data_IF_232503127786
#
_entry.id   IF_232503127786
#
_cell.length_a   1.000
_cell.length_b   1.000
_cell.length_c   1.000
_cell.angle_alpha   90.00
_cell.angle_beta   90.00
_cell.angle_gamma   90.00
#
_symmetry.space_group_name_H-M   'P 1'
#
loop_
_entity.id
_entity.type
_entity.pdbx_description
1 polymer ?
#
# COMPACT_ATOMS: atom_id res chain seq x y z
N UNK A 1 8.09 -3.56 2.21
CA UNK A 1 8.04 -2.17 0.84
C UNK A 1 8.54 -0.72 1.17
N UNK A 2 8.61 -0.03 -0.04
CA UNK A 2 9.64 1.03 0.19
C UNK A 2 8.65 2.22 0.02
N UNK A 3 8.78 3.57 0.35
CA UNK A 3 7.86 4.40 0.31
C UNK A 3 7.63 5.18 -1.30
N UNK A 4 8.73 4.81 -2.22
CA UNK A 4 8.35 5.29 -3.33
C UNK A 4 9.59 4.44 -4.40
N UNK A 5 9.28 4.28 -5.45
CA UNK A 5 10.55 4.20 -6.75
C UNK A 5 11.56 4.34 -6.26
N UNK A 6 12.66 3.65 -7.14
CA UNK A 6 14.53 3.85 -6.87
C UNK A 6 14.74 5.45 -7.33
N UNK A 7 15.92 5.57 -6.45
CA UNK A 7 16.59 6.93 -7.33
C UNK A 7 17.83 6.68 -7.84
N UNK A 8 17.35 6.84 -9.16
CA UNK A 8 18.25 6.57 -10.18
C UNK A 8 19.44 7.81 -10.29
N UNK A 9 19.47 8.75 -10.12
CA UNK A 9 20.39 9.95 -10.05
C UNK A 9 21.45 9.59 -9.10
N UNK A 10 21.22 9.01 -7.76
CA UNK A 10 22.47 9.03 -6.85
C UNK A 10 22.83 7.75 -6.49
N UNK A 11 23.74 7.45 -5.97
CA UNK A 11 24.43 6.25 -5.90
C UNK A 11 23.61 5.42 -4.50
N UNK A 12 23.87 4.02 -5.11
CA UNK A 12 23.79 2.81 -5.73
C UNK A 12 23.05 2.95 -6.99
N UNK A 13 22.22 3.96 -7.44
CA UNK A 13 21.42 4.34 -9.26
C UNK A 13 20.85 3.04 -9.14
N UNK A 14 19.28 2.95 -8.43
CA UNK A 14 18.31 1.91 -8.17
C UNK A 14 17.64 2.21 -9.18
N UNK A 15 17.25 1.26 -10.31
CA UNK A 15 16.67 1.02 -11.30
C UNK A 15 15.34 0.10 -11.29
N UNK A 16 14.28 0.34 -11.92
CA UNK A 16 13.34 -0.61 -12.21
C UNK A 16 12.79 -0.72 -13.65
N UNK A 17 12.29 -1.85 -13.74
CA UNK A 17 11.50 -2.00 -15.19
C UNK A 17 10.28 -1.14 -15.58
N UNK A 18 9.96 -0.02 -14.69
CA UNK A 18 8.97 0.76 -15.27
C UNK A 18 9.53 2.27 -15.62
N UNK A 19 8.80 2.46 -16.18
CA UNK A 19 9.27 4.24 -16.66
C UNK A 19 9.04 5.06 -15.58
N UNK A 20 10.22 6.27 -15.16
CA UNK A 20 10.94 6.82 -14.39
C UNK A 20 11.04 6.69 -13.26
N UNK A 21 11.46 7.23 -12.06
CA UNK A 21 12.05 7.38 -11.01
C UNK A 21 11.05 7.96 -9.98
N UNK A 22 11.91 7.60 -8.71
CA UNK A 22 11.23 8.59 -8.03
C UNK A 22 11.02 10.12 -8.10
N UNK A 23 10.03 10.75 -7.38
CA UNK A 23 9.80 12.06 -8.06
C UNK A 23 9.13 12.36 -9.36
N UNK A 24 8.57 10.70 -10.22
CA UNK A 24 7.35 10.53 -10.84
C UNK A 24 6.31 10.79 -10.28
N UNK A 25 5.31 10.50 -11.41
CA UNK A 25 4.00 9.46 -11.37
C UNK A 25 4.12 8.86 -12.15
N UNK A 26 5.12 8.43 -13.17
CA UNK A 26 5.13 7.25 -13.80
C UNK A 26 5.62 5.84 -12.53
N UNK A 27 4.92 4.54 -13.04
CA UNK A 27 5.12 3.36 -12.16
C UNK A 27 6.49 2.84 -11.64
N UNK A 28 6.87 3.75 -12.38
CA UNK A 28 8.73 3.51 -11.85
C UNK A 28 9.01 4.33 -10.39
N UNK A 29 8.33 5.67 -10.64
CA UNK A 29 7.97 6.62 -9.08
C UNK A 29 7.35 6.15 -7.90
N UNK A 30 6.24 5.42 -8.34
CA UNK A 30 5.73 4.93 -7.19
C UNK A 30 5.22 3.18 -7.01
N UNK A 31 5.49 2.96 -8.24
CA UNK A 31 5.30 1.12 -7.81
C UNK A 31 6.58 0.88 -7.42
N UNK A 32 6.24 -0.30 -5.91
CA UNK A 32 7.62 -0.42 -5.58
C UNK A 32 7.15 -2.17 -5.14
N UNK A 33 7.54 -3.09 -4.75
CA UNK A 33 7.67 -4.45 -4.63
C UNK A 33 7.44 -4.14 -2.72
N UNK A 34 6.18 -5.01 -2.56
CA UNK A 34 5.97 -5.37 -0.94
C UNK A 34 5.99 -6.42 -1.05
N UNK A 35 6.05 -6.84 0.25
CA UNK A 35 6.10 -8.62 0.89
C UNK A 35 5.10 -8.46 1.96
N UNK A 36 4.44 -9.29 2.54
CA UNK A 36 3.82 -9.33 3.80
C UNK A 36 4.18 -11.09 4.12
N UNK A 37 4.21 -11.11 5.32
CA UNK A 37 4.64 -12.00 6.07
C UNK A 37 3.92 -12.51 7.73
N UNK A 38 2.98 -13.03 7.70
CA UNK A 38 2.56 -13.51 9.10
C UNK A 38 2.61 -15.28 8.53
N UNK A 39 3.45 -15.77 9.66
CA UNK A 39 3.51 -17.34 10.01
C UNK A 39 1.82 -18.04 10.13
N UNK A 40 1.80 -18.99 9.29
CA UNK A 40 0.28 -19.70 10.12
C UNK A 40 -0.79 -18.68 9.02
N UNK A 41 -0.93 -17.73 9.02
CA UNK A 41 -1.75 -16.68 8.62
C UNK A 41 -2.07 -16.23 7.08
N UNK A 42 -1.00 -16.09 6.46
CA UNK A 42 -0.65 -15.65 5.22
C UNK A 42 -0.04 -16.71 4.66
N UNK A 43 -0.55 -17.88 3.47
CA UNK A 43 -0.11 -18.42 2.32
C UNK A 43 0.75 -17.68 1.68
N UNK A 44 1.57 -18.65 0.65
CA UNK A 44 2.11 -18.13 -0.14
C UNK A 44 2.04 -17.89 -1.90
N UNK A 45 1.98 -16.88 -1.65
CA UNK A 45 1.54 -16.50 -3.13
C UNK A 45 1.88 -15.15 -4.17
N UNK A 46 1.71 -14.82 -5.02
CA UNK A 46 1.60 -13.19 -5.76
C UNK A 46 0.57 -13.09 -6.18
N UNK A 47 0.64 -11.64 -6.39
CA UNK A 47 -0.71 -10.75 -6.19
C UNK A 47 -0.19 -9.36 -6.90
N UNK A 48 -0.77 -9.36 -8.02
CA UNK A 48 -1.13 -8.03 -8.34
C UNK A 48 -1.93 -6.88 -8.12
N UNK A 49 -3.05 -7.25 -7.05
CA UNK A 49 -3.61 -6.61 -6.33
C UNK A 49 -3.13 -5.32 -5.65
N UNK A 50 -3.78 -4.11 -6.13
CA UNK A 50 -3.32 -2.69 -5.94
C UNK A 50 -3.35 -2.37 -4.15
N UNK A 51 -2.44 -1.80 -3.69
CA UNK A 51 -2.54 -1.76 -2.21
C UNK A 51 -1.48 -0.42 -1.96
N UNK A 52 -1.97 0.83 -1.27
CA UNK A 52 -0.75 1.69 -1.31
C UNK A 52 -0.68 1.68 0.59
N UNK A 53 0.44 2.59 0.73
CA UNK A 53 0.86 2.63 2.34
C UNK A 53 -0.05 3.34 3.05
N UNK A 54 -0.47 3.95 2.65
CA UNK A 54 -2.17 4.64 3.69
C UNK A 54 -2.99 3.36 3.71
N UNK A 55 -2.95 2.00 2.79
CA UNK A 55 -3.99 0.87 3.66
C UNK A 55 -3.53 0.20 4.65
N UNK A 56 -2.12 0.79 5.04
CA UNK A 56 -1.26 -0.12 6.47
C UNK A 56 -2.58 0.83 7.62
N UNK A 57 -2.30 1.66 7.93
CA UNK A 57 -3.17 1.73 9.05
C UNK A 57 -4.36 1.33 9.14
N UNK A 58 -5.71 1.46 8.57
CA UNK A 58 -6.73 0.84 8.93
C UNK A 58 -7.10 -1.00 8.69
N UNK A 59 -5.76 -1.32 7.99
CA UNK A 59 -5.66 -2.91 8.09
C UNK A 59 -4.92 -3.50 9.19
N UNK A 60 -3.46 -2.70 9.77
CA UNK A 60 -3.36 -3.08 10.91
C UNK A 60 -4.18 -2.47 12.13
N UNK A 61 -5.01 -1.79 12.19
CA UNK A 61 -6.18 -1.51 13.27
C UNK A 61 -7.28 -2.89 13.79
N UNK A 62 -7.87 -3.42 11.89
CA UNK A 62 -8.63 -4.40 11.78
C UNK A 62 -7.85 -5.70 12.47
N UNK A 63 -6.45 -5.76 12.23
CA UNK A 63 -5.35 -7.11 12.31
C UNK A 63 -5.78 -6.95 13.84
N UNK A 64 -5.45 -6.34 14.32
CA UNK A 64 -4.95 -6.00 16.17
C UNK A 64 -6.63 -6.40 16.68
N UNK A 65 -7.39 -6.45 16.26
CA UNK A 65 -8.90 -7.82 16.63
C UNK A 65 -10.09 -6.38 17.21
N UNK A 66 -9.64 -5.23 16.28
CA UNK A 66 -11.10 -3.90 16.62
C UNK A 66 -11.71 -4.17 15.22
N UNK A 67 -12.32 -5.67 14.71
CA UNK A 67 -12.92 -5.97 13.51
C UNK A 67 -14.72 -4.89 13.72
N UNK A 68 -14.89 -3.87 12.78
CA UNK A 68 -15.55 -2.88 12.85
C UNK A 68 -15.57 -1.51 13.26
N UNK A 69 -14.38 -1.45 13.96
CA UNK A 69 -14.03 -0.27 14.29
C UNK A 69 -13.33 0.57 12.95
N UNK A 70 -14.82 0.99 13.21
CA UNK A 70 -14.77 2.66 11.85
C UNK A 70 -13.43 3.09 12.02
N UNK A 71 -12.24 3.34 11.54
CA UNK A 71 -11.41 4.28 11.87
C UNK A 71 -11.59 5.76 11.79
N UNK A 72 -12.75 6.31 11.24
CA UNK A 72 -13.19 7.18 11.55
C UNK A 72 -13.79 8.32 13.23
N UNK A 73 -13.92 6.38 13.62
CA UNK A 73 -14.33 6.39 15.63
C UNK A 73 -12.79 6.70 16.20
N UNK A 74 -11.72 6.41 15.61
CA UNK A 74 -10.63 6.62 15.98
C UNK A 74 -9.85 7.40 16.05
N UNK A 75 -9.82 8.52 14.90
CA UNK A 75 -9.34 9.74 14.68
C UNK A 75 -10.13 11.03 15.05
N UNK A 76 -9.56 12.06 15.29
CA UNK A 76 -10.71 13.34 15.30
C UNK A 76 -11.25 13.66 13.89
N UNK A 77 -12.64 14.06 14.41
CA UNK A 77 -13.66 13.98 13.00
C UNK A 77 -12.74 15.15 11.68
N UNK A 78 -12.26 15.84 11.92
CA UNK A 78 -11.44 17.35 11.10
C UNK A 78 -10.38 16.32 10.39
N UNK A 79 -10.17 14.74 10.84
CA UNK A 79 -9.11 14.06 10.10
C UNK A 79 -9.86 13.33 9.33
N UNK A 80 -9.24 13.12 7.59
CA UNK A 80 -10.02 11.93 6.83
C UNK A 80 -8.76 11.11 6.65
N UNK A 81 -9.12 9.96 6.12
CA UNK A 81 -7.92 8.61 5.92
C UNK A 81 -8.77 8.48 4.92
N UNK A 82 -7.95 8.09 4.24
CA UNK A 82 -8.23 7.71 2.55
C UNK A 82 -7.68 6.09 2.48
N UNK A 83 -6.85 5.83 3.44
CA UNK A 83 -5.97 4.31 3.56
C UNK A 83 -7.76 3.15 3.65
N UNK A 84 -7.45 1.89 2.85
CA UNK A 84 -8.77 0.74 2.30
C UNK A 84 -8.09 -0.04 3.25
N UNK A 85 -9.19 -0.56 4.31
CA UNK A 85 -8.96 -1.77 4.95
C UNK A 85 -8.15 -3.35 4.45
N UNK A 86 -7.19 -3.70 3.96
CA UNK A 86 -6.83 -4.79 3.14
C UNK A 86 -6.98 -5.80 3.92
N UNK A 87 -7.09 -6.45 5.07
CA UNK A 87 -7.18 -7.36 5.62
C UNK A 87 -7.40 -8.87 4.95
N UNK A 88 -8.87 -8.72 4.16
CA UNK A 88 -9.38 -9.32 4.11
C UNK A 88 -9.00 -10.15 2.70
N UNK A 89 -8.00 -9.38 1.77
CA UNK A 89 -6.61 -9.61 0.55
C UNK A 89 -5.49 -9.96 1.17
N UNK A 90 -5.02 -9.47 1.81
CA UNK A 90 -3.81 -10.29 2.95
C UNK A 90 -4.25 -11.34 3.50
N UNK A 91 -4.94 -11.52 4.06
CA UNK A 91 -5.32 -13.11 4.52
C UNK A 91 -5.53 -13.91 3.60
N UNK A 92 -6.26 -13.16 2.48
CA UNK A 92 -5.96 -14.39 0.89
C UNK A 92 -7.44 -14.95 1.16
N UNK A 93 -9.08 -14.32 2.22
CA UNK A 93 -10.17 -14.28 2.13
C UNK A 93 -10.88 -13.92 0.72
N UNK A 94 -10.71 -13.08 0.46
CA UNK A 94 -10.70 -12.20 -0.53
C UNK A 94 -9.72 -12.05 -1.89
N UNK A 95 -9.95 -12.56 -3.33
CA UNK A 95 -8.91 -12.89 -3.90
C UNK A 95 -8.36 -11.29 -4.76
N UNK A 96 -9.25 -10.54 -4.65
CA UNK A 96 -9.00 -8.95 -5.18
C UNK A 96 -8.59 -8.17 -4.00
N UNK A 97 -8.11 -7.03 -4.29
CA UNK A 97 -7.73 -5.60 -3.56
C UNK A 97 -8.70 -5.47 -3.55
N UNK A 98 -9.15 -4.46 -1.97
CA UNK A 98 -10.12 -3.38 -1.46
C UNK A 98 -10.14 -2.08 -2.31
N UNK A 99 -8.69 -1.67 -2.09
CA UNK A 99 -8.26 -0.23 -3.34
C UNK A 99 -8.60 -0.84 -4.43
N UNK A 100 -9.40 0.32 -4.99
CA UNK A 100 -10.04 0.22 -6.84
C UNK A 100 -9.20 1.35 -7.64
N UNK A 101 -8.76 2.16 -7.02
CA UNK A 101 -7.71 3.42 -7.77
C UNK A 101 -7.00 4.16 -6.10
N UNK A 102 -5.73 4.91 -7.15
CA UNK A 102 -5.07 5.85 -6.78
C UNK A 102 -5.31 6.98 -7.18
N UNK A 103 -4.73 7.81 -6.82
CA UNK A 103 -4.38 9.39 -7.56
C UNK A 103 -2.90 10.23 -7.09
N UNK A 104 -1.82 10.16 -8.17
CA UNK A 104 -1.06 10.77 -8.01
C UNK A 104 -1.03 12.36 -8.45
N UNK A 105 -0.44 13.06 -7.70
CA UNK A 105 -0.20 14.35 -8.05
C UNK A 105 1.05 15.11 -7.63
N UNK A 106 1.44 15.98 -8.80
CA UNK A 106 3.02 16.62 -8.60
C UNK A 106 2.06 18.00 -8.48
N UNK A 107 3.19 18.49 -7.88
CA UNK A 107 3.10 20.22 -7.76
C UNK A 107 3.90 20.73 -8.97
N UNK A 108 3.13 21.18 -9.98
CA UNK A 108 3.45 21.75 -11.27
C UNK A 108 4.16 22.94 -11.28
#
# INVERSE_FOLDING_TARGET
TSDNGPEAEVPPHGRTPFRGAKGSTWEGGVRVPTFVYWKGMIQPRKSDGFVDLADLFPTALDLAGRPGAKVANLVPKTTFIDGVDQTSFFLGTNGQSNRKAEHYFLNG
#
